data_IF_470455824379
#
_entry.id   IF_470455824379
#
_cell.length_a   1.000
_cell.length_b   1.000
_cell.length_c   1.000
_cell.angle_alpha   90.00
_cell.angle_beta   90.00
_cell.angle_gamma   90.00
#
_symmetry.space_group_name_H-M   'P 1'
#
loop_
_entity.id
_entity.type
_entity.pdbx_description
1 polymer ?
#
# COMPACT_ATOMS: atom_id res chain seq x y z
N UNK A 1 -5.96 10.04 6.30
CA UNK A 1 -6.51 9.32 7.11
C UNK A 1 -6.11 7.91 7.29
N UNK A 2 -6.62 7.34 9.00
CA UNK A 2 -5.74 6.21 9.02
C UNK A 2 -6.41 4.47 8.31
N UNK A 3 -5.47 4.02 7.93
CA UNK A 3 -6.36 2.76 7.41
C UNK A 3 -5.11 1.65 7.97
N UNK A 4 -5.18 0.54 7.12
CA UNK A 4 -4.95 -0.73 7.99
C UNK A 4 -4.67 -1.49 6.34
N UNK A 5 -3.22 -1.75 6.51
CA UNK A 5 -2.39 -2.54 5.34
C UNK A 5 -3.32 -3.89 5.07
N UNK A 6 -3.98 -4.26 3.64
CA UNK A 6 -4.59 -5.41 3.85
C UNK A 6 -3.51 -6.37 3.54
N UNK A 7 -2.11 -6.17 2.85
CA UNK A 7 -1.47 -7.19 3.27
C UNK A 7 -0.50 -7.33 4.04
N UNK A 8 -0.08 -6.62 4.89
CA UNK A 8 0.86 -7.17 5.99
C UNK A 8 -0.15 -6.79 7.57
N UNK A 9 -0.80 -5.71 7.29
CA UNK A 9 -2.14 -5.58 8.66
C UNK A 9 -1.62 -4.49 9.47
N UNK A 10 -0.54 -3.43 8.66
CA UNK A 10 0.25 -2.46 9.68
C UNK A 10 -0.64 -1.33 9.59
N UNK A 11 -0.80 -0.58 10.70
CA UNK A 11 -1.66 0.35 10.53
C UNK A 11 -0.74 1.66 9.75
N UNK A 12 -1.13 2.54 8.54
CA UNK A 12 -0.80 3.27 8.31
C UNK A 12 -1.60 4.91 7.94
N UNK A 13 -1.18 5.83 7.68
CA UNK A 13 -1.82 7.20 7.23
C UNK A 13 -1.76 7.84 5.86
N UNK A 14 -2.37 8.16 5.25
CA UNK A 14 -2.66 8.31 4.02
C UNK A 14 -3.73 9.35 3.20
N UNK A 15 -3.49 10.33 2.72
CA UNK A 15 -4.31 10.96 1.97
C UNK A 15 -5.41 10.15 0.59
N UNK A 16 -5.09 9.43 0.32
CA UNK A 16 -5.20 8.65 -1.11
C UNK A 16 -6.85 7.69 -0.65
N UNK A 17 -8.03 8.02 -0.27
CA UNK A 17 -8.43 7.06 -0.28
C UNK A 17 -8.36 5.53 -0.82
N UNK A 18 -8.27 5.24 -2.17
CA UNK A 18 -7.71 4.18 -2.40
C UNK A 18 -6.91 3.02 -2.35
N UNK A 19 -6.07 3.81 -1.69
CA UNK A 19 -4.70 3.33 -0.99
C UNK A 19 -5.16 2.75 -0.11
N UNK A 20 -5.11 0.85 -0.07
CA UNK A 20 -5.23 -0.07 0.73
C UNK A 20 -4.38 -0.72 1.01
N UNK A 21 -2.69 -0.48 0.89
CA UNK A 21 -1.81 -1.02 1.50
C UNK A 21 -0.69 0.00 1.44
N UNK A 22 0.10 -0.40 2.35
CA UNK A 22 0.99 0.50 3.02
C UNK A 22 2.26 0.75 1.74
N UNK A 23 2.83 2.29 2.46
CA UNK A 23 3.59 2.33 1.29
C UNK A 23 4.56 1.14 1.23
N UNK A 24 5.51 0.58 2.23
CA UNK A 24 6.48 -1.01 1.78
C UNK A 24 5.62 -1.71 1.07
N UNK A 25 4.34 -2.35 1.33
CA UNK A 25 3.75 -3.10 0.43
C UNK A 25 3.41 -2.63 -1.07
N UNK A 26 3.12 -1.30 -1.10
CA UNK A 26 2.75 -0.57 -2.10
C UNK A 26 4.36 -1.01 -3.33
N UNK A 27 5.18 -0.14 -2.75
CA UNK A 27 6.41 0.02 -3.45
C UNK A 27 6.84 -1.85 -3.35
N UNK A 28 6.44 -2.51 -3.04
CA UNK A 28 6.90 -4.02 -3.47
C UNK A 28 6.03 -4.50 -4.67
N UNK A 29 4.70 -4.56 -4.48
CA UNK A 29 3.92 -4.47 -5.79
C UNK A 29 3.82 -4.21 -6.76
N UNK A 30 4.63 -2.59 -6.58
CA UNK A 30 4.91 -1.88 -8.20
C UNK A 30 6.07 -2.05 -8.79
N UNK A 31 6.77 -3.11 -8.15
CA UNK A 31 7.82 -3.01 -8.68
C UNK A 31 8.06 -4.58 -9.88
N UNK A 32 7.33 -5.05 -9.15
CA UNK A 32 6.40 -6.77 -9.74
C UNK A 32 5.72 -6.70 -10.95
N UNK A 33 5.01 -5.46 -11.11
CA UNK A 33 4.52 -5.84 -12.20
C UNK A 33 4.75 -4.26 -13.42
N UNK A 34 6.14 -3.79 -12.79
CA UNK A 34 6.31 -2.33 -13.50
C UNK A 34 6.63 -3.06 -15.22
N UNK A 35 7.05 -4.07 -15.28
CA UNK A 35 7.74 -4.54 -16.96
C UNK A 35 6.84 -3.77 -17.34
N UNK A 36 5.24 -4.26 -17.46
CA UNK A 36 4.70 -3.74 -18.18
C UNK A 36 4.76 -3.68 -19.72
#
# INVERSE_FOLDING_TARGET
MKKYCVDCGIIFYTDDPDQVRCECCEDDRKGDEEDG
#
